data_IF_180583516794
#
_entry.id   IF_180583516794
#
_cell.length_a   1.000
_cell.length_b   1.000
_cell.length_c   1.000
_cell.angle_alpha   90.00
_cell.angle_beta   90.00
_cell.angle_gamma   90.00
#
_symmetry.space_group_name_H-M   'P 1'
#
loop_
_entity.id
_entity.type
_entity.pdbx_description
1 polymer ?
#
# COMPACT_ATOMS: atom_id res chain seq x y z
N UNK A 1 -20.68 -28.22 3.27
CA UNK A 1 -21.40 -27.01 3.54
C UNK A 1 -20.25 -26.31 2.86
N UNK A 2 -21.21 -25.47 1.42
CA UNK A 2 -20.29 -24.46 0.59
C UNK A 2 -19.58 -23.18 1.92
N UNK A 3 -18.42 -23.17 1.82
CA UNK A 3 -17.53 -21.95 2.51
C UNK A 3 -17.85 -20.55 1.40
N UNK A 4 -18.60 -20.05 2.01
CA UNK A 4 -18.87 -18.65 1.21
C UNK A 4 -17.59 -18.06 1.09
N UNK A 5 -17.03 -18.15 0.42
CA UNK A 5 -15.83 -16.97 -0.29
C UNK A 5 -16.19 -15.64 -0.38
N UNK A 6 -16.15 -14.91 0.62
CA UNK A 6 -16.66 -13.22 1.11
C UNK A 6 -15.28 -13.29 -0.02
N UNK A 7 -16.27 -12.40 -1.19
CA UNK A 7 -15.57 -11.72 -1.79
C UNK A 7 -14.88 -10.60 -1.39
N UNK A 8 -13.69 -10.39 -1.39
CA UNK A 8 -13.23 -8.77 -0.94
C UNK A 8 -13.86 -7.50 -1.32
N UNK A 9 -14.10 -6.80 0.06
CA UNK A 9 -14.80 -5.39 -0.57
C UNK A 9 -13.73 -4.23 -1.03
N UNK A 10 -14.23 -4.23 -2.35
CA UNK A 10 -12.90 -3.34 -3.21
C UNK A 10 -13.68 -1.82 -2.67
N UNK A 11 -12.48 -1.02 -2.52
CA UNK A 11 -12.81 0.43 -1.97
C UNK A 11 -11.79 0.52 -3.88
N UNK A 12 -12.78 2.32 -3.98
CA UNK A 12 -12.17 3.01 -4.95
C UNK A 12 -11.77 4.59 -4.28
N UNK A 13 -10.65 4.89 -4.69
CA UNK A 13 -10.44 6.43 -4.18
C UNK A 13 -10.04 6.82 -5.58
N UNK A 14 -10.23 8.66 -5.44
CA UNK A 14 -9.61 9.36 -6.25
C UNK A 14 -8.68 10.10 -5.62
N UNK A 15 -7.49 10.32 -6.36
CA UNK A 15 -6.34 10.76 -5.77
C UNK A 15 -5.91 11.79 -6.50
N UNK A 16 -5.07 12.59 -6.83
CA UNK A 16 -3.75 13.37 -7.45
C UNK A 16 -2.83 12.75 -7.88
N UNK A 17 -1.58 12.83 -8.51
CA UNK A 17 -0.45 12.45 -8.95
C UNK A 17 0.57 12.58 -7.86
N UNK A 18 0.41 13.73 -7.23
CA UNK A 18 0.94 14.40 -5.59
C UNK A 18 0.51 13.30 -5.02
N UNK A 19 -0.33 13.36 -4.65
CA UNK A 19 -0.92 12.11 -3.18
C UNK A 19 -0.79 10.82 -3.50
N UNK A 20 -0.59 10.47 -4.95
CA UNK A 20 -0.27 9.34 -5.13
C UNK A 20 1.23 9.32 -4.95
N UNK A 21 2.37 10.07 -5.32
CA UNK A 21 3.43 10.10 -4.95
C UNK A 21 3.89 10.10 -3.37
N UNK A 22 3.06 10.62 -2.81
CA UNK A 22 2.72 10.76 -0.87
C UNK A 22 2.81 9.30 -0.24
N UNK A 23 1.71 8.98 -1.20
CA UNK A 23 1.08 7.42 -0.91
C UNK A 23 2.54 6.30 -0.72
N UNK A 24 3.40 6.16 -1.89
CA UNK A 24 4.49 5.69 -2.23
C UNK A 24 5.17 5.94 -1.63
N UNK A 25 5.45 7.01 -1.27
CA UNK A 25 6.91 7.69 0.09
C UNK A 25 6.49 7.08 1.47
N UNK A 26 4.93 7.00 1.55
CA UNK A 26 4.61 6.59 3.08
C UNK A 26 4.97 5.48 3.07
N UNK A 27 4.28 4.34 2.10
CA UNK A 27 4.89 2.64 2.11
C UNK A 27 6.52 2.57 3.43
N UNK A 28 7.56 3.31 2.32
CA UNK A 28 8.81 3.41 2.45
C UNK A 28 9.17 3.91 3.53
N UNK A 29 8.67 4.94 4.35
CA UNK A 29 8.80 5.76 5.69
C UNK A 29 8.70 4.97 6.66
N UNK A 30 7.59 4.30 6.82
CA UNK A 30 6.77 3.19 7.62
C UNK A 30 8.18 2.56 7.88
N UNK A 31 8.62 1.42 6.67
CA UNK A 31 9.53 0.36 7.11
C UNK A 31 11.22 1.11 7.61
N UNK A 32 11.61 1.95 7.56
CA UNK A 32 12.42 2.83 7.69
C UNK A 32 12.56 3.31 9.12
N UNK A 33 11.09 3.87 9.71
CA UNK A 33 11.31 4.48 10.86
C UNK A 33 10.61 3.38 12.04
N UNK A 34 9.92 2.90 11.46
CA UNK A 34 8.79 2.16 12.52
C UNK A 34 9.87 0.52 12.64
N UNK A 35 9.62 0.05 13.76
CA UNK A 35 10.35 -1.33 13.97
C UNK A 35 9.06 -2.48 13.88
N UNK A 36 10.01 -2.87 12.95
CA UNK A 36 9.15 -4.26 12.29
C UNK A 36 7.93 -5.13 13.15
N UNK A 37 8.23 -5.35 13.91
CA UNK A 37 7.29 -6.16 15.34
C UNK A 37 6.35 -5.33 15.59
N UNK A 38 6.58 -3.97 15.39
CA UNK A 38 5.12 -2.82 15.79
C UNK A 38 4.59 -2.34 14.18
N UNK A 39 4.77 -2.90 13.31
CA UNK A 39 4.30 -2.58 11.72
C UNK A 39 3.10 -2.85 11.88
N UNK A 40 1.89 -4.40 12.50
CA UNK A 40 1.03 -4.80 12.53
C UNK A 40 -0.25 -3.79 13.36
N UNK A 41 0.81 -3.42 14.24
CA UNK A 41 0.13 -2.69 15.42
C UNK A 41 -0.22 -1.26 15.11
N UNK A 42 0.91 -0.29 14.33
CA UNK A 42 0.75 0.64 13.52
C UNK A 42 -0.19 0.81 12.53
N UNK A 43 -0.12 0.17 11.51
CA UNK A 43 -0.88 0.17 10.50
C UNK A 43 -2.22 -1.14 9.93
N UNK A 44 -2.14 -2.46 10.42
CA UNK A 44 -2.30 -3.16 10.21
C UNK A 44 -1.75 -4.36 9.34
N UNK A 45 -0.43 -4.07 9.06
CA UNK A 45 0.40 -4.55 7.61
C UNK A 45 1.43 -5.26 8.41
N UNK A 46 2.14 -6.06 8.21
CA UNK A 46 3.34 -6.45 7.83
C UNK A 46 4.22 -5.92 7.02
N UNK A 47 5.66 -5.55 7.34
CA UNK A 47 6.45 -5.19 6.62
C UNK A 47 6.52 -6.17 4.92
N UNK A 48 6.39 -7.36 4.67
CA UNK A 48 5.93 -7.78 3.20
C UNK A 48 4.74 -7.52 2.53
N UNK A 49 3.57 -6.95 3.54
CA UNK A 49 2.63 -6.42 2.98
C UNK A 49 2.99 -5.34 2.53
N UNK A 50 3.40 -4.12 3.15
CA UNK A 50 3.77 -2.68 3.05
C UNK A 50 4.40 -2.65 1.84
N UNK A 51 5.47 -3.30 1.45
CA UNK A 51 6.33 -3.72 0.71
C UNK A 51 5.21 -4.46 -0.57
N UNK A 52 4.79 -4.89 -0.77
CA UNK A 52 3.36 -5.45 -2.02
C UNK A 52 2.73 -4.49 -2.81
N UNK A 53 2.17 -3.48 -1.53
CA UNK A 53 1.05 -2.59 -1.26
C UNK A 53 1.69 -1.06 -2.44
N UNK A 54 3.04 -1.02 -1.27
CA UNK A 54 3.81 0.17 -2.26
C UNK A 54 4.30 0.23 -3.95
N UNK A 55 5.08 -1.55 -4.13
CA UNK A 55 5.50 -1.90 -5.33
C UNK A 55 4.23 -1.80 -6.29
N UNK A 56 2.86 -1.97 -5.88
CA UNK A 56 1.61 -1.85 -7.07
C UNK A 56 1.50 -0.89 -7.16
N UNK A 57 1.53 0.20 -5.86
CA UNK A 57 1.51 1.33 -6.21
C UNK A 57 2.22 2.08 -7.35
N UNK A 58 3.96 2.04 -7.49
CA UNK A 58 4.83 2.46 -7.82
C UNK A 58 4.37 2.43 -9.53
N UNK A 59 4.64 0.63 -9.88
CA UNK A 59 3.88 0.30 -11.05
C UNK A 59 2.87 0.74 -11.72
N UNK A 60 1.79 1.28 -10.84
CA UNK A 60 0.69 2.12 -11.36
C UNK A 60 0.78 3.82 -11.70
N UNK A 61 2.06 4.31 -11.11
CA UNK A 61 2.75 5.01 -10.98
C UNK A 61 3.42 5.19 -12.66
N UNK A 62 4.18 4.11 -12.73
CA UNK A 62 5.27 4.24 -13.86
C UNK A 62 4.03 4.13 -15.05
N UNK A 63 3.02 3.00 -15.23
CA UNK A 63 2.21 3.07 -16.30
C UNK A 63 1.42 4.24 -16.79
N UNK A 64 1.20 5.18 -15.65
CA UNK A 64 0.78 6.56 -15.93
C UNK A 64 2.44 8.05 -16.16
N UNK A 65 3.09 7.21 -16.58
CA UNK A 65 4.11 7.65 -16.56
C UNK A 65 3.94 9.35 -15.15
N UNK A 66 4.08 9.09 -14.07
CA UNK A 66 3.67 9.75 -12.83
C UNK A 66 5.85 9.30 -12.92
N UNK A 67 6.72 10.69 -12.50
CA UNK A 67 7.63 9.89 -12.27
C UNK A 67 7.69 9.75 -10.21
N UNK A 68 8.50 9.35 -9.77
CA UNK A 68 8.30 8.96 -8.16
C UNK A 68 9.64 9.21 -8.04
#
# INVERSE_FOLDING_TARGET
MKDSIDNPVEFNILVTERELRYFISCGIALIQNVPEDSLPNYCGLSKNEIIDVSMRLREFADRKGIEI
#
